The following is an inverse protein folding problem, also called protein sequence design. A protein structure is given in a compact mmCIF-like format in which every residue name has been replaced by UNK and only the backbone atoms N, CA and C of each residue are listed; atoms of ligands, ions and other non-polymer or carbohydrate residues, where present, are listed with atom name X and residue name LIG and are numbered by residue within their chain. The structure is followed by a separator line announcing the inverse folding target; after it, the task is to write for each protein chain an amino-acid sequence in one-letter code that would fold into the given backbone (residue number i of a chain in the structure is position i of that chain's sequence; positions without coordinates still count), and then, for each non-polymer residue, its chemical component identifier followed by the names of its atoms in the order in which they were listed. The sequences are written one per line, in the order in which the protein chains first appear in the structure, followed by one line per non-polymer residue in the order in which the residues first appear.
data_IF_550167243011
#
_entry.id   IF_550167243011
#
_cell.length_a   1.000
_cell.length_b   1.000
_cell.length_c   1.000
_cell.angle_alpha   90.00
_cell.angle_beta   90.00
_cell.angle_gamma   90.00
#
_symmetry.space_group_name_H-M   'P 1'
#
loop_
_entity.id
_entity.type
_entity.pdbx_description
1 polymer ?
#
# COMPACT_ATOMS: atom_id res chain seq x y z
N UNK A 1 30.24 37.51 28.79
CA UNK A 1 29.61 37.14 27.56
C UNK A 1 30.04 38.18 26.96
N UNK A 2 29.85 38.16 25.46
CA UNK A 2 30.12 39.03 24.02
C UNK A 2 29.12 39.82 24.31
N UNK A 3 28.92 41.17 24.19
CA UNK A 3 28.13 42.25 24.22
C UNK A 3 26.97 41.97 22.34
N UNK A 4 25.55 42.18 22.60
CA UNK A 4 24.90 41.84 21.67
C UNK A 4 25.58 42.49 20.10
N UNK A 5 26.11 43.69 20.09
CA UNK A 5 26.41 44.43 18.90
C UNK A 5 27.24 43.50 17.89
N UNK A 6 27.73 42.11 17.99
CA UNK A 6 28.45 41.29 17.48
C UNK A 6 27.59 40.36 16.39
N UNK A 7 26.30 40.28 16.94
CA UNK A 7 25.19 39.48 16.12
C UNK A 7 24.35 40.08 14.57
N UNK A 8 24.85 41.24 14.58
CA UNK A 8 24.08 42.22 13.89
C UNK A 8 24.95 42.28 12.24
N UNK A 9 26.01 41.96 12.34
CA UNK A 9 27.44 42.48 11.81
C UNK A 9 27.92 40.96 11.09
N UNK A 10 26.94 40.05 11.10
CA UNK A 10 27.51 38.89 10.25
C UNK A 10 26.11 39.25 8.76
N UNK A 11 26.62 40.56 8.12
CA UNK A 11 25.97 41.06 6.97
C UNK A 11 26.48 40.03 5.93
N UNK A 12 25.84 39.29 5.60
CA UNK A 12 25.72 38.22 4.41
C UNK A 12 26.47 39.01 3.23
N UNK A 13 28.07 38.72 3.05
CA UNK A 13 28.72 39.58 1.68
C UNK A 13 28.02 39.04 0.49
N UNK A 14 27.30 39.33 0.11
CA UNK A 14 26.43 39.19 -0.75
C UNK A 14 27.31 39.40 -2.36
N UNK A 15 27.24 38.28 -3.01
CA UNK A 15 27.89 38.38 -4.20
C UNK A 15 27.18 38.83 -5.46
N UNK A 16 27.05 39.64 -5.96
CA UNK A 16 26.55 39.99 -7.59
C UNK A 16 25.15 40.17 -7.20
N UNK A 17 24.05 39.23 -7.27
CA UNK A 17 22.55 39.23 -7.11
C UNK A 17 21.90 40.03 -6.43
N UNK A 18 22.20 40.96 -5.38
CA UNK A 18 21.69 42.12 -4.05
C UNK A 18 21.58 42.80 -4.58
N UNK A 19 22.80 43.40 -5.70
CA UNK A 19 22.40 44.80 -5.79
C UNK A 19 21.03 45.27 -7.03
N UNK A 20 20.72 44.34 -7.74
CA UNK A 20 19.88 44.20 -8.91
C UNK A 20 17.91 44.07 -7.90
N UNK A 21 18.55 42.88 -6.65
CA UNK A 21 17.31 43.12 -5.83
C UNK A 21 17.30 44.69 -5.19
N UNK A 22 18.19 44.95 -4.71
CA UNK A 22 17.99 46.47 -3.52
C UNK A 22 17.72 47.54 -4.70
N UNK A 23 17.62 47.25 -6.32
CA UNK A 23 17.47 48.70 -7.36
C UNK A 23 15.93 48.72 -7.04
N UNK A 24 15.03 47.77 -7.04
CA UNK A 24 13.68 47.39 -7.28
C UNK A 24 13.17 47.20 -6.03
N UNK A 25 13.56 46.11 -4.95
CA UNK A 25 12.79 46.72 -3.51
C UNK A 25 13.42 47.95 -2.49
N UNK A 26 12.73 48.75 -2.64
CA UNK A 26 12.94 49.71 -1.46
C UNK A 26 13.14 48.78 0.17
N UNK A 27 14.28 49.69 1.15
CA UNK A 27 14.56 48.86 2.24
C UNK A 27 13.68 48.74 3.25
N UNK A 28 12.19 49.66 3.32
CA UNK A 28 11.47 48.93 4.19
C UNK A 28 11.01 47.98 3.65
N UNK A 29 10.62 47.31 2.52
CA UNK A 29 9.65 46.23 1.76
C UNK A 29 10.40 45.04 2.46
N UNK A 30 12.22 44.88 2.45
CA UNK A 30 13.06 43.97 2.59
C UNK A 30 12.57 43.38 3.86
N UNK A 31 13.06 44.61 4.76
CA UNK A 31 12.87 44.32 6.53
C UNK A 31 11.07 43.70 6.62
N UNK A 32 10.09 44.32 5.90
CA UNK A 32 8.57 43.71 6.03
C UNK A 32 9.06 42.22 5.74
N UNK A 33 9.34 41.88 4.41
CA UNK A 33 9.61 40.41 3.56
C UNK A 33 10.46 39.98 4.68
N UNK A 34 11.24 40.04 5.50
CA UNK A 34 12.31 39.38 5.81
C UNK A 34 11.50 38.54 7.47
N UNK A 35 10.73 39.42 7.54
CA UNK A 35 9.38 38.93 8.96
C UNK A 35 8.73 38.64 8.62
N UNK A 36 8.14 38.47 7.32
CA UNK A 36 7.19 38.07 6.97
C UNK A 36 7.53 36.14 6.51
N UNK A 37 8.81 36.20 5.69
CA UNK A 37 9.45 34.85 6.05
C UNK A 37 9.83 34.40 6.90
N UNK A 38 10.29 34.89 8.45
CA UNK A 38 10.72 34.32 9.74
C UNK A 38 8.91 33.61 10.17
N UNK A 39 8.16 34.57 9.78
CA UNK A 39 7.11 33.86 10.40
C UNK A 39 6.43 33.13 9.87
N UNK A 40 6.18 33.01 8.41
CA UNK A 40 5.55 31.77 7.34
C UNK A 40 6.49 30.68 7.22
N UNK A 41 7.68 30.93 7.01
CA UNK A 41 8.41 29.80 7.10
C UNK A 41 8.36 28.31 7.96
N UNK A 42 8.15 28.48 9.24
CA UNK A 42 8.07 27.53 10.08
C UNK A 42 6.74 27.18 10.30
N UNK A 43 5.73 27.52 9.86
CA UNK A 43 4.15 27.41 9.95
C UNK A 43 4.17 26.39 8.76
N UNK A 44 4.42 27.27 7.50
CA UNK A 44 4.67 25.78 6.50
C UNK A 44 5.57 24.76 6.89
N UNK A 45 6.59 25.01 7.41
CA UNK A 45 7.76 23.81 7.88
C UNK A 45 6.86 22.62 8.65
N UNK A 46 5.99 23.27 9.64
CA UNK A 46 5.11 22.50 10.31
C UNK A 46 4.35 21.61 9.94
N UNK A 47 3.64 22.15 9.33
CA UNK A 47 2.19 21.87 8.28
C UNK A 47 3.00 19.94 7.21
N UNK A 48 3.88 21.30 6.59
CA UNK A 48 4.46 20.29 5.84
C UNK A 48 5.16 18.98 6.50
N UNK A 49 5.64 18.81 7.78
CA UNK A 49 6.23 18.15 8.58
C UNK A 49 5.15 17.46 8.96
N UNK A 50 4.16 17.59 9.57
CA UNK A 50 2.62 16.83 9.93
C UNK A 50 2.02 16.50 9.16
N UNK A 51 1.96 16.51 7.56
CA UNK A 51 1.31 15.85 6.10
C UNK A 51 2.49 14.74 6.29
N UNK A 52 3.67 14.88 6.20
CA UNK A 52 4.60 13.71 5.63
C UNK A 52 4.57 12.86 6.78
N UNK A 53 4.08 12.69 8.08
CA UNK A 53 4.43 12.56 9.34
C UNK A 53 3.17 10.99 9.02
N UNK A 54 1.84 12.18 8.72
CA UNK A 54 1.23 11.04 8.54
C UNK A 54 1.02 10.63 7.11
N UNK A 55 1.39 10.75 6.23
CA UNK A 55 2.20 9.60 5.06
C UNK A 55 2.68 8.73 5.37
N UNK A 56 3.51 9.19 6.62
CA UNK A 56 4.26 7.90 6.85
C UNK A 56 3.73 6.87 7.96
N UNK A 57 3.19 7.38 8.35
CA UNK A 57 2.20 6.62 9.04
C UNK A 57 0.89 5.52 8.13
N UNK A 58 0.48 5.82 7.25
CA UNK A 58 -0.17 5.18 6.34
C UNK A 58 0.03 4.51 5.84
N UNK A 59 1.57 4.70 5.05
CA UNK A 59 2.27 3.71 4.56
C UNK A 59 2.40 2.49 5.44
N UNK A 60 3.47 2.78 6.46
CA UNK A 60 3.94 1.96 7.31
C UNK A 60 2.54 0.95 8.12
N UNK A 61 1.59 1.29 7.90
CA UNK A 61 0.28 0.57 8.41
C UNK A 61 -0.16 0.16 7.14
N UNK A 62 -0.18 0.35 5.91
CA UNK A 62 -1.14 0.00 4.78
C UNK A 62 -0.30 -1.07 4.08
N UNK A 63 1.24 -1.31 4.34
CA UNK A 63 2.34 -1.89 3.82
C UNK A 63 2.87 -2.83 4.83
N UNK A 64 1.87 -2.63 6.00
CA UNK A 64 2.08 -3.73 6.79
C UNK A 64 0.98 -5.20 6.46
N UNK A 65 1.95 -6.70 5.77
CA UNK A 65 0.64 -7.12 5.64
C UNK A 65 0.50 -8.02 6.35
N UNK A 66 1.44 -8.37 8.25
CA UNK A 66 0.56 -8.75 8.85
C UNK A 66 -0.32 -7.94 9.50
N UNK A 67 -1.10 -6.99 9.60
CA UNK A 67 -2.17 -6.10 9.58
C UNK A 67 -3.29 -6.37 9.17
N UNK A 68 -2.86 -6.30 7.79
CA UNK A 68 -3.83 -6.88 6.75
C UNK A 68 -4.31 -7.94 6.52
N UNK A 69 -3.41 -9.05 7.12
CA UNK A 69 -3.83 -10.45 7.42
C UNK A 69 -4.36 -10.31 8.60
N UNK A 70 -5.02 -10.15 9.65
CA UNK A 70 -5.68 -9.69 10.91
C UNK A 70 -6.87 -8.97 10.81
N UNK A 71 -7.03 -7.99 9.83
CA UNK A 71 -8.41 -7.60 9.72
C UNK A 71 -8.95 -7.88 8.33
N UNK A 72 -8.05 -8.67 7.55
CA UNK A 72 -8.92 -9.14 6.37
C UNK A 72 -9.56 -10.33 6.44
N UNK A 73 -9.20 -10.83 7.51
CA UNK A 73 -9.99 -12.34 8.07
C UNK A 73 -10.00 -13.48 6.96
N UNK A 74 -8.89 -13.55 6.47
CA UNK A 74 -8.70 -14.10 5.16
C UNK A 74 -8.58 -15.71 5.27
N UNK A 75 -8.36 -16.32 6.38
CA UNK A 75 -8.15 -17.20 6.89
C UNK A 75 -9.35 -18.12 6.26
N UNK A 76 -10.61 -17.86 6.41
CA UNK A 76 -11.66 -18.84 5.76
C UNK A 76 -11.70 -19.81 4.58
N UNK A 77 -10.43 -18.51 3.75
CA UNK A 77 -10.48 -19.17 2.27
C UNK A 77 -9.30 -20.53 2.07
N UNK A 78 -8.79 -20.57 3.75
CA UNK A 78 -7.79 -21.88 3.87
C UNK A 78 -9.09 -23.71 3.82
N UNK A 79 -10.54 -23.15 4.51
CA UNK A 79 -11.23 -24.37 4.83
C UNK A 79 -11.49 -24.89 3.35
N UNK A 80 -11.83 -24.55 2.31
CA UNK A 80 -12.06 -26.05 1.29
C UNK A 80 -10.91 -26.41 0.71
N UNK A 81 -9.59 -25.65 0.89
CA UNK A 81 -8.31 -26.50 0.46
C UNK A 81 -7.63 -26.89 1.50
N UNK A 82 -7.90 -27.31 2.50
CA UNK A 82 -7.20 -27.59 3.96
C UNK A 82 -6.76 -29.36 3.78
N UNK A 83 -7.87 -30.24 2.87
CA UNK A 83 -7.73 -31.17 2.64
C UNK A 83 -6.65 -31.34 1.25
N UNK A 84 -6.31 -30.39 0.42
CA UNK A 84 -5.42 -30.66 -0.67
C UNK A 84 -3.99 -29.96 -0.54
N UNK A 85 -3.46 -31.23 -1.14
CA UNK A 85 -1.79 -31.18 -0.67
C UNK A 85 -0.96 -30.14 -2.14
N UNK A 86 -1.33 -30.78 -3.40
CA UNK A 86 -1.34 -30.56 -4.51
C UNK A 86 -1.89 -30.20 -5.39
N UNK A 87 -1.45 -29.61 -6.16
CA UNK A 87 -2.03 -29.47 -7.56
C UNK A 87 -2.82 -31.08 -8.58
N UNK A 88 -2.52 -32.08 -8.35
CA UNK A 88 -2.90 -33.30 -8.34
C UNK A 88 -3.95 -34.08 -7.81
N UNK A 89 -4.33 -33.56 -6.65
CA UNK A 89 -5.26 -33.97 -5.67
C UNK A 89 -6.75 -33.53 -6.03
N UNK A 90 -6.52 -32.48 -6.56
CA UNK A 90 -7.60 -31.29 -6.52
C UNK A 90 -8.90 -31.91 -7.65
N UNK A 91 -8.10 -32.74 -8.97
CA UNK A 91 -9.53 -33.43 -9.26
C UNK A 91 -10.39 -34.71 -9.00
N UNK A 92 -9.41 -34.93 -7.52
CA UNK A 92 -10.44 -36.13 -6.65
C UNK A 92 -11.66 -35.23 -6.08
N UNK A 93 -11.00 -33.90 -5.43
CA UNK A 93 -11.94 -33.37 -4.62
C UNK A 93 -12.97 -32.23 -5.04
N UNK A 94 -12.31 -31.88 -6.04
CA UNK A 94 -13.38 -30.81 -7.47
C UNK A 94 -13.53 -31.05 -8.57
N UNK A 95 -15.07 -30.72 -8.86
CA UNK A 95 -15.31 -30.88 -10.20
C UNK A 95 -15.11 -29.88 -11.46
N UNK A 96 -14.17 -29.87 -12.07
CA UNK A 96 -14.10 -29.05 -13.35
C UNK A 96 -14.92 -28.36 -14.42
N UNK A 97 -14.88 -27.26 -15.07
CA UNK A 97 -15.39 -27.06 -16.38
C UNK A 97 -14.44 -28.25 -17.47
N UNK A 98 -15.24 -28.31 -18.34
CA UNK A 98 -14.82 -29.29 -19.58
C UNK A 98 -13.87 -28.41 -20.13
N UNK A 99 -12.79 -29.15 -20.26
CA UNK A 99 -11.33 -28.32 -21.06
C UNK A 99 -10.66 -27.18 -19.63
N UNK A 100 -11.20 -27.16 -18.35
CA UNK A 100 -10.41 -26.27 -17.65
C UNK A 100 -9.93 -27.29 -15.95
N UNK A 101 -9.90 -27.96 -16.66
CA UNK A 101 -9.30 -29.01 -15.58
C UNK A 101 -7.93 -28.89 -15.43
N UNK A 102 -6.84 -28.91 -14.41
CA UNK A 102 -5.77 -29.16 -13.83
C UNK A 102 -4.77 -29.90 -15.12
N UNK A 103 -5.16 -30.85 -15.79
CA UNK A 103 -4.51 -31.68 -16.82
C UNK A 103 -4.11 -30.63 -17.88
N UNK A 104 -5.17 -29.73 -18.36
CA UNK A 104 -5.12 -29.15 -19.53
C UNK A 104 -4.61 -27.46 -19.27
N UNK A 105 -3.62 -27.04 -17.99
CA UNK A 105 -3.10 -25.93 -17.57
C UNK A 105 -2.15 -26.00 -18.11
N UNK A 106 -1.05 -24.90 -19.01
CA UNK A 106 0.14 -24.99 -19.31
C UNK A 106 1.32 -25.06 -17.86
N UNK A 107 2.27 -25.80 -18.60
CA UNK A 107 3.44 -25.91 -17.41
C UNK A 107 3.76 -24.57 -16.47
N UNK A 108 3.54 -23.44 -16.70
CA UNK A 108 3.53 -22.04 -16.09
C UNK A 108 2.37 -22.39 -15.26
N UNK A 109 0.87 -22.18 -15.58
CA UNK A 109 -0.30 -22.23 -14.75
C UNK A 109 -0.24 -23.26 -14.23
N UNK A 110 0.30 -24.55 -14.44
CA UNK A 110 0.14 -25.89 -13.46
C UNK A 110 1.05 -25.29 -11.98
N UNK A 111 2.50 -24.99 -12.48
CA UNK A 111 3.40 -24.30 -11.28
C UNK A 111 2.79 -23.37 -10.57
N UNK A 112 2.29 -22.35 -10.78
CA UNK A 112 1.63 -21.26 -10.33
C UNK A 112 0.31 -21.92 -9.29
N UNK A 113 -0.57 -22.64 -9.75
CA UNK A 113 -1.64 -23.85 -9.07
C UNK A 113 -0.92 -23.66 -7.98
N UNK A 114 -0.08 -24.94 -8.29
CA UNK A 114 0.61 -25.59 -7.31
C UNK A 114 1.42 -25.03 -6.28
N UNK A 115 2.46 -24.06 -6.50
CA UNK A 115 2.39 -22.46 -5.41
C UNK A 115 1.38 -22.55 -4.87
N UNK A 116 0.45 -21.83 -5.21
CA UNK A 116 -0.74 -21.61 -4.64
C UNK A 116 -1.58 -22.37 -3.55
N UNK A 117 -1.63 -23.38 -3.67
CA UNK A 117 -2.16 -24.75 -3.26
C UNK A 117 -1.20 -25.03 -1.94
N UNK A 118 0.18 -25.31 -2.13
CA UNK A 118 0.90 -25.29 -1.57
C UNK A 118 0.69 -24.19 0.11
N UNK A 119 0.91 -23.25 -0.23
CA UNK A 119 1.05 -21.95 0.54
C UNK A 119 0.05 -21.59 0.75
N UNK A 120 -1.76 -22.13 0.56
CA UNK A 120 -2.97 -21.91 1.08
C UNK A 120 -2.89 -23.06 2.15
N UNK A 121 -2.91 -24.34 1.85
CA UNK A 121 -2.98 -25.61 2.72
C UNK A 121 -1.97 -25.72 3.21
N UNK A 122 -0.35 -25.54 3.65
CA UNK A 122 0.18 -25.15 4.44
C UNK A 122 0.36 -23.90 5.46
N UNK A 123 -0.24 -23.85 6.96
CA UNK A 123 0.53 -22.59 7.78
C UNK A 123 1.83 -22.33 7.98
N UNK A 124 1.92 -21.00 6.96
CA UNK A 124 3.33 -20.68 6.94
C UNK A 124 2.97 -19.05 7.38
N UNK A 125 4.18 -18.99 8.35
CA UNK A 125 4.23 -17.55 8.83
C UNK A 125 4.62 -16.71 8.00
N UNK A 126 5.09 -17.10 6.73
CA UNK A 126 5.53 -16.12 5.39
C UNK A 126 4.55 -15.84 4.94
N UNK A 127 3.50 -16.31 4.94
CA UNK A 127 2.25 -16.29 3.41
C UNK A 127 1.12 -15.14 4.41
N UNK A 128 1.10 -14.38 4.11
CA UNK A 128 -0.41 -13.32 4.28
C UNK A 128 -1.47 -13.74 3.47
N UNK A 129 -2.55 -13.84 3.74
CA UNK A 129 -4.25 -13.80 2.80
C UNK A 129 -4.75 -12.29 3.35
N UNK A 130 -5.34 -11.39 2.21
CA UNK A 130 -5.98 -10.42 2.35
C UNK A 130 -7.16 -10.51 1.14
N UNK A 131 -8.24 -10.47 2.07
CA UNK A 131 -9.41 -10.33 1.09
C UNK A 131 -9.86 -9.03 0.82
N UNK A 132 -9.44 -8.19 -0.72
CA UNK A 132 -10.12 -7.40 -1.08
C UNK A 132 -11.75 -7.48 -1.43
N UNK A 133 -12.80 -7.14 -0.99
CA UNK A 133 -13.90 -6.83 -1.02
C UNK A 133 -14.90 -8.18 -1.08
N UNK A 134 -16.45 -7.87 -1.40
CA UNK A 134 -17.38 -9.19 -1.52
C UNK A 134 -17.32 -8.68 -2.91
N UNK A 135 -17.34 -10.14 -3.41
CA UNK A 135 -17.61 -10.66 -5.14
C UNK A 135 -19.17 -11.03 -5.00
N UNK A 136 -20.02 -10.52 -5.88
CA UNK A 136 -21.54 -11.26 -6.16
C UNK A 136 -21.50 -12.60 -7.07
N UNK A 137 -21.76 -13.43 -6.32
CA UNK A 137 -21.66 -14.64 -7.84
C UNK A 137 -22.65 -14.51 -8.47
N UNK A 138 -22.08 -14.08 -9.14
CA UNK A 138 -23.10 -13.85 -10.74
C UNK A 138 -23.47 -15.18 -11.34
N UNK A 139 -24.62 -15.27 -11.98
CA UNK A 139 -25.10 -16.98 -12.86
C UNK A 139 -23.86 -17.31 -13.79
N UNK A 140 -23.04 -16.63 -14.26
CA UNK A 140 -22.19 -17.30 -15.00
C UNK A 140 -20.96 -18.23 -14.34
N UNK A 141 -20.56 -17.38 -12.70
CA UNK A 141 -19.72 -18.43 -11.79
C UNK A 141 -20.68 -19.29 -10.77
N UNK A 142 -21.60 -19.03 -11.00
CA UNK A 142 -22.72 -20.54 -10.11
C UNK A 142 -22.57 -21.39 -10.89
N UNK A 143 -21.90 -22.37 -10.83
CA UNK A 143 -21.51 -23.69 -11.71
C UNK A 143 -22.76 -24.39 -10.57
N UNK A 144 -22.52 -24.40 -9.68
CA UNK A 144 -24.11 -25.15 -8.85
C UNK A 144 -25.22 -25.29 -9.29
N UNK A 145 -25.79 -23.98 -9.59
CA UNK A 145 -27.11 -23.86 -9.56
C UNK A 145 -27.35 -24.40 -11.32
N UNK A 146 -26.29 -24.58 -12.12
CA UNK A 146 -26.28 -24.63 -13.73
C UNK A 146 -25.90 -26.66 -13.88
N UNK A 147 -25.62 -26.95 -12.74
CA UNK A 147 -25.74 -28.85 -12.80
C UNK A 147 -26.98 -29.43 -12.32
N UNK A 148 -27.57 -30.25 -13.32
CA UNK A 148 -28.70 -31.00 -13.35
C UNK A 148 -28.80 -31.66 -12.13
N UNK A 149 -28.16 -31.26 -11.02
CA UNK A 149 -28.82 -32.30 -9.54
C UNK A 149 -29.04 -31.13 -8.65
N UNK A 150 -30.73 -31.69 -8.81
CA UNK A 150 -31.52 -30.96 -7.81
C UNK A 150 -30.82 -31.70 -6.16
N UNK A 151 -29.78 -31.18 -5.42
CA UNK A 151 -30.33 -31.39 -3.81
C UNK A 151 -30.89 -30.95 -3.09
N UNK A 152 -32.16 -31.63 -3.22
CA UNK A 152 -33.62 -31.86 -2.58
C UNK A 152 -32.95 -32.05 -1.23
N UNK A 153 -33.37 -30.92 -0.24
CA UNK A 153 -32.85 -31.00 1.16
C UNK A 153 -33.94 -32.38 1.50
#
# INVERSE_FOLDING_TARGET
MPPADLYVTALVKARGSSRLLAKILTPERIKTLGIWYQRVTPIIGTAIGFLMLVLILVDSISNNWAILDYCGNAVHFRTPVARVKTSDDLPSIYTFAKGYGIANLSNIGYWMNDFGIQNLAKSSPAVYFITAGSYTVGSMINFVARLPIRITM
#
